data_IF_753168202865
#
_entry.id   IF_753168202865
#
_cell.length_a   1.000
_cell.length_b   1.000
_cell.length_c   1.000
_cell.angle_alpha   90.00
_cell.angle_beta   90.00
_cell.angle_gamma   90.00
#
_symmetry.space_group_name_H-M   'P 1'
#
loop_
_entity.id
_entity.type
_entity.pdbx_description
1 polymer ?
#
# COMPACT_ATOMS: atom_id res chain seq x y z
N UNK A 1 10.85 1.31 -3.28
CA UNK A 1 10.04 2.60 -3.34
C UNK A 1 10.72 3.33 -1.91
N UNK A 2 11.13 4.81 -1.94
CA UNK A 2 11.41 5.57 -0.41
C UNK A 2 10.22 6.30 -0.38
N UNK A 3 10.50 6.57 1.17
CA UNK A 3 9.63 7.50 1.76
C UNK A 3 9.21 8.89 1.15
N UNK A 4 10.06 9.11 0.30
CA UNK A 4 10.35 10.60 -0.28
C UNK A 4 9.20 10.44 -2.02
N UNK A 5 9.60 9.17 -2.14
CA UNK A 5 8.40 8.81 -3.54
C UNK A 5 6.78 9.08 -3.00
N UNK A 6 6.30 8.86 -1.93
CA UNK A 6 4.90 8.76 -1.45
C UNK A 6 5.22 10.05 -1.15
N UNK A 7 5.80 11.38 -0.34
CA UNK A 7 5.30 12.16 -0.25
C UNK A 7 5.61 13.42 -1.39
N UNK A 8 5.90 12.87 -2.15
CA UNK A 8 6.11 13.38 -3.60
C UNK A 8 4.72 13.06 -4.37
N UNK A 9 4.10 11.81 -4.60
CA UNK A 9 2.84 11.59 -4.67
C UNK A 9 1.31 12.15 -3.83
N UNK A 10 1.64 12.06 -2.60
CA UNK A 10 1.01 12.80 -1.69
C UNK A 10 0.50 14.09 -2.26
N UNK A 11 1.76 14.52 -2.38
CA UNK A 11 1.71 16.36 -2.68
C UNK A 11 1.24 16.38 -3.88
N UNK A 12 0.99 16.02 -5.17
CA UNK A 12 0.71 16.09 -6.26
C UNK A 12 -0.69 15.98 -6.54
N UNK A 13 -1.14 14.54 -5.50
CA UNK A 13 -2.80 14.64 -5.27
C UNK A 13 -3.47 15.66 -4.67
N UNK A 14 -2.62 16.32 -3.46
CA UNK A 14 -3.29 17.31 -2.52
C UNK A 14 -2.88 18.79 -3.52
N UNK A 15 -1.82 19.05 -4.25
CA UNK A 15 -1.93 19.49 -5.67
C UNK A 15 -3.34 19.80 -6.57
N UNK A 16 -3.72 18.34 -7.02
CA UNK A 16 -4.71 18.13 -7.67
C UNK A 16 -6.06 18.54 -6.91
N UNK A 17 -6.07 17.86 -5.82
CA UNK A 17 -7.29 18.43 -5.05
C UNK A 17 -7.69 20.18 -5.39
N UNK A 18 -6.72 20.84 -4.90
CA UNK A 18 -6.80 21.97 -4.67
C UNK A 18 -7.26 23.05 -5.89
N UNK A 19 -6.85 22.12 -7.26
CA UNK A 19 -7.26 22.76 -8.34
C UNK A 19 -8.67 22.72 -8.52
N UNK A 20 -8.70 21.55 -8.19
CA UNK A 20 -10.16 21.23 -9.03
C UNK A 20 -11.17 21.71 -7.63
N UNK A 21 -11.09 21.60 -6.53
CA UNK A 21 -11.44 22.64 -5.75
C UNK A 21 -11.93 23.98 -6.05
N UNK A 22 -11.15 24.67 -6.81
CA UNK A 22 -11.68 25.64 -7.61
C UNK A 22 -12.53 25.56 -8.63
N UNK A 23 -12.98 24.50 -9.15
CA UNK A 23 -13.81 24.19 -10.32
C UNK A 23 -15.59 23.73 -10.14
N UNK A 24 -15.38 23.76 -8.51
CA UNK A 24 -16.38 22.63 -8.51
C UNK A 24 -17.05 23.27 -6.28
N UNK A 25 -18.57 23.18 -6.37
CA UNK A 25 -18.72 23.74 -5.17
C UNK A 25 -19.53 22.67 -4.46
N UNK A 26 -19.52 21.32 -5.21
CA UNK A 26 -19.22 19.74 -4.06
C UNK A 26 -18.03 19.47 -3.66
N UNK A 27 -17.86 20.19 -2.39
CA UNK A 27 -16.67 19.80 -1.66
C UNK A 27 -16.77 18.46 -0.99
N UNK A 28 -17.83 18.18 -0.46
CA UNK A 28 -17.75 16.95 0.17
C UNK A 28 -17.45 15.60 -0.56
N UNK A 29 -18.23 15.84 -1.80
CA UNK A 29 -17.33 14.54 -2.57
C UNK A 29 -16.12 14.64 -3.08
N UNK A 30 -15.85 15.76 -3.45
CA UNK A 30 -14.28 16.16 -4.11
C UNK A 30 -13.51 15.72 -2.71
N UNK A 31 -13.16 16.05 -1.17
CA UNK A 31 -12.84 15.66 0.09
C UNK A 31 -13.04 14.09 -0.32
N UNK A 32 -14.33 13.25 -0.13
CA UNK A 32 -14.46 12.16 0.09
C UNK A 32 -13.73 11.50 -0.95
N UNK A 33 -13.74 11.75 -2.19
CA UNK A 33 -12.56 11.17 -3.38
C UNK A 33 -11.21 11.16 -3.24
N UNK A 34 -10.72 12.53 -2.86
CA UNK A 34 -9.16 12.42 -2.87
C UNK A 34 -8.84 11.80 -1.38
N UNK A 35 -9.75 11.66 -0.08
CA UNK A 35 -9.36 10.47 0.66
C UNK A 35 -9.43 9.43 0.92
N UNK A 36 -10.01 8.71 -0.07
CA UNK A 36 -9.90 7.20 -0.99
C UNK A 36 -8.44 7.14 -1.82
N UNK A 37 -8.24 8.73 -2.34
CA UNK A 37 -6.66 8.27 -3.43
C UNK A 37 -6.04 7.65 -1.91
N UNK A 38 -5.92 9.10 -1.46
CA UNK A 38 -5.05 9.06 -0.20
C UNK A 38 -4.59 8.16 0.72
N UNK A 39 -5.73 7.48 0.73
CA UNK A 39 -5.52 6.18 1.52
C UNK A 39 -5.32 5.05 0.80
N UNK A 40 -5.59 4.77 -0.91
CA UNK A 40 -5.09 3.97 -1.60
C UNK A 40 -3.47 3.93 -1.55
N UNK A 41 -3.13 5.32 -1.73
CA UNK A 41 -1.51 5.98 -1.83
C UNK A 41 -1.10 5.32 -0.34
N UNK A 42 -1.60 5.81 0.54
CA UNK A 42 -0.74 5.05 1.63
C UNK A 42 -0.91 3.68 1.56
N UNK A 43 -1.54 2.82 1.47
CA UNK A 43 -2.08 1.31 1.63
C UNK A 43 -0.67 0.81 0.69
N UNK A 44 -0.10 1.51 -1.04
CA UNK A 44 0.04 0.70 -2.00
C UNK A 44 1.32 1.18 -1.02
N UNK A 45 1.89 1.92 -0.33
CA UNK A 45 3.19 2.64 0.05
C UNK A 45 3.69 1.24 1.21
N UNK A 46 2.62 1.18 2.46
CA UNK A 46 2.79 0.41 3.39
C UNK A 46 3.12 -1.50 2.89
N UNK A 47 2.61 -1.66 1.73
CA UNK A 47 2.12 -2.62 1.29
C UNK A 47 3.74 -3.10 0.65
N UNK A 48 4.25 -2.43 0.10
CA UNK A 48 5.35 -2.44 -0.81
C UNK A 48 6.44 -2.44 0.55
N UNK A 49 6.88 -1.58 1.09
CA UNK A 49 7.67 -1.34 2.43
C UNK A 49 7.52 -2.79 2.68
N UNK A 50 6.63 -3.51 3.49
CA UNK A 50 5.95 -4.62 3.93
C UNK A 50 6.75 -5.26 3.21
N UNK A 51 6.46 -5.29 2.50
CA UNK A 51 7.43 -6.77 1.06
C UNK A 51 8.93 -6.59 1.35
N UNK A 52 8.97 -5.57 0.70
CA UNK A 52 10.59 -5.01 1.25
C UNK A 52 11.48 -5.85 2.00
N UNK A 53 10.92 -5.56 3.58
CA UNK A 53 11.45 -5.83 4.68
C UNK A 53 11.14 -7.45 4.97
N UNK A 54 10.02 -8.04 4.05
CA UNK A 54 9.80 -9.32 4.52
C UNK A 54 11.21 -10.31 3.49
N UNK A 55 11.20 -9.59 2.20
CA UNK A 55 12.21 -10.21 1.45
C UNK A 55 13.65 -10.33 1.72
N UNK A 56 14.00 -8.86 2.47
CA UNK A 56 14.90 -8.85 3.18
C UNK A 56 15.46 -9.76 4.34
N UNK A 57 14.22 -10.07 5.29
CA UNK A 57 14.53 -11.40 5.89
C UNK A 57 14.63 -12.74 5.27
N UNK A 58 13.82 -12.89 4.56
CA UNK A 58 13.97 -14.49 3.42
C UNK A 58 15.69 -14.24 3.21
N UNK A 59 15.90 -13.49 2.17
CA UNK A 59 17.69 -13.79 1.85
C UNK A 59 18.23 -13.70 3.36
N UNK A 60 18.64 -12.82 4.09
CA UNK A 60 19.35 -13.48 4.94
C UNK A 60 19.07 -14.74 6.18
N UNK A 61 17.34 -15.22 6.02
CA UNK A 61 17.53 -16.66 6.61
C UNK A 61 17.93 -17.61 5.44
N UNK A 62 17.42 -17.25 4.32
CA UNK A 62 18.35 -17.81 3.22
C UNK A 62 19.48 -18.33 3.44
N UNK A 63 20.51 -17.64 3.84
CA UNK A 63 21.70 -17.37 3.35
C UNK A 63 22.62 -18.05 5.20
N UNK A 64 21.25 -18.53 5.73
CA UNK A 64 21.78 -18.87 7.56
C UNK A 64 21.25 -20.17 7.26
N UNK A 65 20.38 -20.15 6.95
CA UNK A 65 19.72 -22.13 6.69
C UNK A 65 19.63 -22.89 5.48
N UNK A 66 20.26 -24.36 6.08
CA UNK A 66 19.37 -25.01 5.27
C UNK A 66 18.15 -25.98 5.84
N UNK A 67 17.62 -26.39 4.72
CA UNK A 67 15.96 -25.89 4.27
C UNK A 67 15.33 -26.35 5.67
N UNK A 68 13.58 -25.68 5.87
CA UNK A 68 12.33 -26.69 5.58
C UNK A 68 11.64 -25.73 6.54
N UNK A 69 11.97 -25.35 7.74
CA UNK A 69 10.75 -24.82 8.67
C UNK A 69 10.36 -23.10 8.64
N UNK A 70 11.61 -22.94 8.79
CA UNK A 70 11.72 -21.49 8.22
C UNK A 70 11.00 -20.81 6.91
N UNK A 71 11.29 -21.17 6.09
CA UNK A 71 10.75 -20.93 4.44
C UNK A 71 9.47 -21.04 4.67
N UNK A 72 8.96 -22.09 5.11
CA UNK A 72 7.39 -22.01 5.50
C UNK A 72 6.46 -20.98 6.18
N UNK A 73 7.36 -20.98 7.20
CA UNK A 73 6.84 -19.20 7.79
C UNK A 73 6.58 -18.52 7.46
N UNK A 74 7.69 -18.27 6.48
CA UNK A 74 8.16 -16.56 6.12
C UNK A 74 6.94 -16.85 4.69
N UNK A 75 6.98 -17.62 4.12
CA UNK A 75 5.65 -18.34 2.90
C UNK A 75 4.52 -18.00 3.22
N UNK A 76 4.18 -18.60 4.65
CA UNK A 76 3.16 -18.10 5.25
C UNK A 76 2.85 -16.46 5.41
N UNK A 77 3.72 -16.17 5.82
CA UNK A 77 3.27 -14.57 6.41
C UNK A 77 3.04 -13.64 4.78
N UNK A 78 3.84 -13.84 4.09
CA UNK A 78 3.49 -13.44 2.51
C UNK A 78 2.01 -13.35 2.37
N UNK A 79 2.04 -14.56 2.40
CA UNK A 79 0.48 -14.94 1.90
C UNK A 79 -0.25 -14.14 3.19
N UNK A 80 -0.31 -13.99 4.17
CA UNK A 80 -0.99 -14.16 5.01
C UNK A 80 -1.55 -12.20 4.54
N UNK A 81 -0.44 -11.26 4.27
CA UNK A 81 -0.05 -10.22 4.18
C UNK A 81 -0.46 -9.88 2.81
N UNK A 82 -0.09 -10.49 1.98
CA UNK A 82 -1.03 -10.49 0.70
C UNK A 82 -2.77 -10.81 0.86
N UNK A 83 -2.86 -11.77 1.74
CA UNK A 83 -4.82 -12.07 1.50
C UNK A 83 -5.29 -11.06 2.16
N UNK A 84 -4.59 -10.33 3.58
CA UNK A 84 -5.36 -9.07 4.06
C UNK A 84 -5.38 -7.87 3.11
N UNK A 85 -4.38 -7.79 2.40
CA UNK A 85 -4.13 -6.52 1.36
C UNK A 85 -4.97 -6.48 0.24
N UNK A 86 -5.62 -8.13 0.17
CA UNK A 86 -6.47 -8.37 -1.27
C UNK A 86 -8.15 -7.80 -0.65
N UNK A 87 -7.90 -8.47 1.06
CA UNK A 87 -9.20 -8.08 1.68
C UNK A 87 -9.23 -6.52 2.10
N UNK A 88 -8.75 -5.97 1.92
CA UNK A 88 -8.98 -4.24 2.57
C UNK A 88 -8.67 -3.75 0.94
N UNK A 89 -8.16 -3.65 0.49
CA UNK A 89 -7.43 -3.77 -0.91
C UNK A 89 -7.41 -3.87 -2.12
N UNK A 90 -7.76 -4.87 -2.71
CA UNK A 90 -7.55 -5.84 -3.51
C UNK A 90 -8.61 -5.59 -4.91
N UNK A 91 -8.55 -5.93 -5.88
CA UNK A 91 -9.37 -5.49 -7.35
C UNK A 91 -10.75 -6.26 -7.03
N UNK A 92 -11.71 -6.03 -5.78
CA UNK A 92 -12.86 -6.53 -5.75
C UNK A 92 -13.25 -6.13 -4.54
N UNK A 93 -13.71 -5.01 -3.92
CA UNK A 93 -15.20 -4.82 -4.07
C UNK A 93 -15.47 -3.14 -3.69
N UNK A 94 -15.79 -2.29 -4.46
CA UNK A 94 -16.37 -0.95 -4.99
C UNK A 94 -17.85 -1.62 -5.59
N UNK A 95 -17.86 -2.50 -4.90
CA UNK A 95 -19.49 -3.06 -5.75
C UNK A 95 -20.51 -3.41 -4.24
N UNK A 96 -20.60 -2.52 -3.84
CA UNK A 96 -22.46 -2.79 -2.77
C UNK A 96 -22.57 -1.28 -2.17
#
# INVERSE_FOLDING_TARGET
MGVDDFRAEARRLLERMLADAQQTDERDVLIAQYTDELTMLYGRHAHALLTEVIEDARTRLDARLSPDPIRQTIATVQTTVQDLWNALWGPGDIRR
#
